data_IF_569213207357
#
_entry.id   IF_569213207357
#
_cell.length_a   1.000
_cell.length_b   1.000
_cell.length_c   1.000
_cell.angle_alpha   90.00
_cell.angle_beta   90.00
_cell.angle_gamma   90.00
#
_symmetry.space_group_name_H-M   'P 1'
#
loop_
_entity.id
_entity.type
_entity.pdbx_description
1 polymer ?
#
# COMPACT_ATOMS: atom_id res chain seq x y z
N UNK A 1 1.83 -18.04 22.19
CA UNK A 1 3.33 -17.62 21.60
C UNK A 1 3.34 -16.18 22.35
N UNK A 2 4.56 -15.95 22.74
CA UNK A 2 5.52 -14.76 23.30
C UNK A 2 5.96 -13.42 22.59
N UNK A 3 5.06 -13.52 21.29
CA UNK A 3 5.38 -12.82 19.69
C UNK A 3 5.50 -11.18 20.17
N UNK A 4 4.78 -11.00 21.36
CA UNK A 4 4.66 -9.48 21.18
C UNK A 4 3.93 -8.55 20.45
N UNK A 5 3.34 -9.30 19.64
CA UNK A 5 2.37 -9.02 18.90
C UNK A 5 0.60 -8.93 19.02
N UNK A 6 -0.69 -8.57 18.62
CA UNK A 6 -1.76 -9.82 18.14
C UNK A 6 -2.47 -9.31 16.92
N UNK A 7 -3.43 -9.73 16.80
CA UNK A 7 -4.41 -9.51 15.71
C UNK A 7 -5.80 -9.04 15.88
N UNK A 8 -5.78 -7.35 16.10
CA UNK A 8 -7.22 -6.58 16.47
C UNK A 8 -7.79 -6.16 14.61
N UNK A 9 -9.12 -6.86 14.74
CA UNK A 9 -9.60 -6.83 13.43
C UNK A 9 -9.16 -7.18 12.27
N UNK A 10 -8.39 -8.08 12.50
CA UNK A 10 -7.20 -8.45 11.17
C UNK A 10 -6.30 -7.67 10.87
N UNK A 11 -5.63 -6.32 11.43
CA UNK A 11 -4.88 -5.96 11.42
C UNK A 11 -3.88 -6.28 12.77
N UNK A 12 -2.43 -6.47 12.50
CA UNK A 12 -1.54 -6.91 13.62
C UNK A 12 -1.38 -5.32 14.15
N UNK A 13 -1.13 -5.13 15.48
CA UNK A 13 -0.58 -4.90 16.62
C UNK A 13 0.06 -5.29 17.78
N UNK A 14 1.60 -4.58 17.79
CA UNK A 14 2.75 -4.70 18.61
C UNK A 14 3.72 -4.30 18.06
N UNK A 15 4.72 -4.46 19.06
CA UNK A 15 5.64 -3.64 18.85
C UNK A 15 7.36 -4.98 18.24
N UNK A 16 6.57 -6.19 18.23
CA UNK A 16 7.71 -6.82 17.68
C UNK A 16 7.11 -7.60 16.19
N UNK A 17 6.02 -6.75 15.35
CA UNK A 17 5.43 -7.17 14.20
C UNK A 17 6.72 -7.23 13.39
N UNK A 18 6.80 -8.28 12.32
CA UNK A 18 7.28 -8.39 11.21
C UNK A 18 6.44 -7.65 9.82
N UNK A 19 6.83 -6.15 9.46
CA UNK A 19 5.82 -5.50 8.58
C UNK A 19 6.15 -6.92 7.42
N UNK A 20 7.46 -6.28 6.81
CA UNK A 20 7.20 -7.58 5.49
C UNK A 20 7.31 -8.90 5.27
N UNK A 21 6.95 -9.81 6.27
CA UNK A 21 6.60 -11.22 5.91
C UNK A 21 5.12 -11.04 6.33
N UNK A 22 4.52 -10.32 7.02
CA UNK A 22 2.89 -10.16 7.13
C UNK A 22 2.36 -9.96 6.12
N UNK A 23 3.09 -8.81 4.98
CA UNK A 23 2.64 -8.36 3.67
C UNK A 23 3.04 -9.02 2.66
N UNK A 24 4.06 -10.19 2.93
CA UNK A 24 3.96 -11.07 2.01
C UNK A 24 2.83 -12.49 1.88
N UNK A 25 2.73 -12.77 3.35
CA UNK A 25 2.00 -13.69 3.22
C UNK A 25 0.55 -13.25 2.79
N UNK A 26 -0.07 -12.06 3.18
CA UNK A 26 -1.41 -11.52 2.82
C UNK A 26 -1.52 -11.41 1.21
N UNK A 27 0.18 -10.87 0.80
CA UNK A 27 -0.01 -11.04 -1.13
C UNK A 27 -0.08 -12.18 -1.55
N UNK A 28 0.20 -13.46 -1.20
CA UNK A 28 0.58 -14.87 -1.75
C UNK A 28 -0.74 -15.46 -1.07
N UNK A 29 -1.74 -14.93 -0.19
CA UNK A 29 -3.44 -15.44 -0.34
C UNK A 29 -4.41 -14.45 -0.96
N UNK A 30 -4.34 -13.04 -1.65
CA UNK A 30 -4.63 -12.41 -2.63
C UNK A 30 -3.80 -12.67 -4.14
N UNK A 31 -3.19 -13.34 -4.39
CA UNK A 31 -2.83 -14.18 -5.59
C UNK A 31 -3.02 -15.35 -5.76
N UNK A 32 -3.47 -16.45 -4.66
CA UNK A 32 -3.82 -17.30 -4.77
C UNK A 32 -5.25 -17.38 -5.32
N UNK A 33 -6.03 -16.31 -4.39
CA UNK A 33 -7.62 -15.88 -5.19
C UNK A 33 -7.33 -15.49 -6.12
N UNK A 34 -6.66 -14.72 -6.42
CA UNK A 34 -6.79 -13.91 -7.83
C UNK A 34 -6.91 -14.84 -9.13
N UNK A 35 -5.78 -16.13 -8.70
CA UNK A 35 -5.33 -17.10 -9.92
C UNK A 35 -6.66 -17.99 -10.25
N UNK A 36 -7.48 -18.08 -9.39
CA UNK A 36 -8.84 -18.80 -9.01
C UNK A 36 -9.92 -18.33 -10.26
N UNK A 37 -9.55 -17.15 -9.97
CA UNK A 37 -10.32 -15.91 -11.19
C UNK A 37 -9.71 -15.78 -12.44
N UNK A 38 -8.74 -15.56 -13.03
CA UNK A 38 -8.32 -15.36 -14.16
C UNK A 38 -7.92 -16.52 -14.78
N UNK A 39 -8.27 -17.74 -14.02
CA UNK A 39 -8.34 -18.93 -14.66
C UNK A 39 -8.93 -19.04 -16.13
N UNK A 40 -10.36 -18.32 -15.81
CA UNK A 40 -11.26 -18.21 -16.99
C UNK A 40 -11.04 -17.43 -17.77
N UNK A 41 -10.58 -18.33 -18.89
CA UNK A 41 -9.58 -17.91 -20.11
C UNK A 41 -10.34 -16.67 -21.15
N UNK A 42 -11.63 -16.40 -20.81
CA UNK A 42 -12.69 -15.72 -21.22
C UNK A 42 -12.74 -14.27 -20.42
N UNK A 43 -11.95 -13.91 -20.02
CA UNK A 43 -12.36 -12.32 -19.18
C UNK A 43 -11.41 -11.60 -20.18
N UNK A 44 -12.06 -10.71 -20.55
CA UNK A 44 -11.91 -9.64 -21.37
C UNK A 44 -10.81 -8.53 -20.65
N UNK A 45 -10.57 -7.30 -21.17
CA UNK A 45 -9.79 -6.53 -20.59
C UNK A 45 -10.42 -5.94 -19.21
N UNK A 46 -11.72 -5.89 -19.52
CA UNK A 46 -12.83 -4.58 -18.51
C UNK A 46 -12.85 -5.85 -17.43
N UNK A 47 -13.50 -7.28 -17.85
CA UNK A 47 -13.58 -8.39 -16.71
C UNK A 47 -12.28 -8.47 -16.09
N UNK A 48 -10.74 -8.55 -16.64
CA UNK A 48 -9.86 -8.33 -15.42
C UNK A 48 -9.84 -7.38 -14.74
N UNK A 49 -9.61 -6.13 -15.29
CA UNK A 49 -9.64 -4.77 -14.67
C UNK A 49 -10.76 -5.12 -13.31
N UNK A 50 -12.13 -5.54 -13.47
CA UNK A 50 -12.37 -5.76 -12.65
C UNK A 50 -12.22 -6.52 -11.08
N UNK A 51 -12.02 -7.58 -11.89
CA UNK A 51 -10.70 -8.79 -10.86
C UNK A 51 -9.76 -8.01 -9.97
N UNK A 52 -9.03 -7.37 -11.00
CA UNK A 52 -7.60 -6.94 -9.91
C UNK A 52 -8.22 -6.12 -9.23
N UNK A 53 -9.03 -4.77 -9.58
CA UNK A 53 -9.42 -3.79 -8.80
C UNK A 53 -9.84 -4.54 -7.36
N UNK A 54 -10.91 -5.43 -7.91
CA UNK A 54 -11.80 -5.57 -6.59
C UNK A 54 -11.33 -6.63 -6.05
N UNK A 55 -10.77 -7.85 -6.74
CA UNK A 55 -10.54 -9.24 -6.02
C UNK A 55 -8.46 -8.83 -5.37
N UNK A 56 -7.98 -8.15 -5.87
CA UNK A 56 -6.38 -8.39 -5.86
C UNK A 56 -6.55 -7.09 -5.19
N UNK A 57 -6.51 -5.66 -5.43
CA UNK A 57 -6.03 -4.37 -5.00
C UNK A 57 -7.24 -3.95 -3.93
N UNK A 58 -8.17 -4.28 -4.11
CA UNK A 58 -9.24 -4.07 -3.35
C UNK A 58 -8.96 -4.91 -1.92
N UNK A 59 -8.52 -6.35 -1.59
CA UNK A 59 -8.61 -7.09 -0.10
C UNK A 59 -7.10 -5.95 -0.16
N UNK A 60 -6.21 -5.92 -0.63
CA UNK A 60 -4.79 -5.50 0.14
C UNK A 60 -5.41 -3.50 0.83
N UNK A 61 -6.56 -3.29 -0.42
CA UNK A 61 -7.14 -2.08 0.45
C UNK A 61 -7.39 -2.00 1.84
N UNK A 62 -7.47 -2.81 2.67
CA UNK A 62 -8.36 -3.12 3.67
C UNK A 62 -7.21 -2.84 4.79
N UNK A 63 -6.33 -3.31 4.52
CA UNK A 63 -4.81 -3.20 5.02
C UNK A 63 -4.18 -2.15 5.02
N UNK A 64 -4.70 -1.50 4.23
CA UNK A 64 -3.38 0.18 4.01
C UNK A 64 -4.26 1.07 4.95
N UNK A 65 -5.57 0.71 5.44
CA UNK A 65 -5.76 1.88 6.53
C UNK A 65 -5.13 1.99 7.72
N UNK A 66 -4.88 1.15 8.27
CA UNK A 66 -3.68 0.44 9.66
C UNK A 66 -2.48 0.21 9.29
N UNK A 67 -1.93 0.11 8.04
CA UNK A 67 -0.90 -0.04 7.99
C UNK A 67 -0.40 0.10 6.47
N UNK A 68 0.95 1.01 7.15
CA UNK A 68 1.76 1.36 5.73
C UNK A 68 2.22 0.45 4.66
N UNK A 69 3.09 0.64 3.83
CA UNK A 69 3.50 -0.54 2.80
C UNK A 69 4.99 0.25 2.17
N UNK A 70 5.85 -0.24 2.53
CA UNK A 70 7.10 0.10 2.01
C UNK A 70 7.39 -0.11 0.60
N UNK A 71 8.43 0.28 -0.08
CA UNK A 71 8.33 0.89 -1.60
C UNK A 71 8.84 -0.52 -2.02
N UNK A 72 9.34 -1.85 -1.55
CA UNK A 72 9.81 -2.93 -2.64
C UNK A 72 8.32 -3.54 -2.47
N UNK A 73 7.73 -3.48 -1.25
CA UNK A 73 6.36 -4.17 -1.34
C UNK A 73 5.39 -3.69 -2.13
N UNK A 74 5.08 -2.48 -2.37
CA UNK A 74 4.53 -1.88 -3.45
C UNK A 74 4.72 -2.48 -4.79
N UNK A 75 6.50 -2.10 -4.84
CA UNK A 75 6.51 -2.41 -6.39
C UNK A 75 6.48 -4.00 -6.97
N UNK A 76 6.78 -4.53 -6.04
CA UNK A 76 5.78 -6.19 -5.97
C UNK A 76 4.06 -6.11 -6.36
N UNK A 77 3.58 -5.50 -5.69
CA UNK A 77 2.03 -5.11 -5.89
C UNK A 77 1.70 -4.94 -6.89
N UNK A 78 2.47 -3.46 -7.44
CA UNK A 78 1.92 -2.87 -9.09
C UNK A 78 2.51 -3.77 -9.77
N UNK A 79 3.47 -4.48 -10.16
CA UNK A 79 3.93 -5.36 -11.67
C UNK A 79 3.09 -6.91 -11.35
N UNK A 80 1.89 -7.25 -9.92
CA UNK A 80 1.78 -8.34 -10.13
C UNK A 80 0.12 -8.14 -10.69
N UNK A 81 -0.47 -6.44 -10.28
CA UNK A 81 -1.22 -6.13 -11.03
C UNK A 81 -1.17 -5.83 -12.41
N UNK A 82 -0.44 -5.56 -13.02
CA UNK A 82 0.75 -5.27 -14.21
C UNK A 82 0.83 -6.63 -15.56
N UNK A 83 0.85 -7.81 -14.46
CA UNK A 83 1.33 -8.97 -14.87
C UNK A 83 -0.88 -9.56 -15.12
N UNK A 84 -1.60 -9.61 -14.39
CA UNK A 84 -3.13 -9.79 -14.69
C UNK A 84 -3.86 -8.70 -15.18
N UNK A 85 -3.17 -7.69 -15.45
CA UNK A 85 -3.95 -6.66 -16.58
C UNK A 85 -3.25 -7.34 -18.15
N UNK A 86 -2.50 -7.73 -18.34
CA UNK A 86 -1.24 -7.41 -19.43
C UNK A 86 -0.96 -8.43 -20.28
N UNK A 87 -1.31 -9.52 -19.33
CA UNK A 87 -0.49 -11.02 -19.65
C UNK A 87 -1.84 -11.76 -20.24
N UNK A 88 -1.39 -12.74 -21.34
CA UNK A 88 -2.36 -13.07 -21.47
C UNK A 88 -2.50 -14.85 -20.85
N UNK A 89 -1.47 -15.34 -20.37
CA UNK A 89 -1.53 -16.13 -19.65
C UNK A 89 -0.60 -16.10 -17.95
N UNK A 90 -1.48 -14.92 -16.94
CA UNK A 90 -1.07 -14.39 -16.25
C UNK A 90 -0.16 -15.50 -14.59
N UNK A 91 1.13 -15.14 -14.67
CA UNK A 91 1.48 -16.66 -13.59
C UNK A 91 2.43 -15.26 -12.49
N UNK A 92 1.50 -15.40 -11.62
CA UNK A 92 1.97 -14.91 -10.47
C UNK A 92 2.89 -16.09 -9.47
N UNK A 93 4.59 -15.48 -9.17
CA UNK A 93 5.25 -16.44 -8.59
C UNK A 93 4.98 -15.91 -7.41
N UNK A 94 4.72 -16.98 -6.45
CA UNK A 94 4.85 -17.41 -4.85
C UNK A 94 6.04 -16.90 -4.62
N UNK A 95 6.49 -16.54 -3.26
CA UNK A 95 7.58 -16.11 -2.30
C UNK A 95 8.63 -15.39 -2.61
N UNK A 96 8.38 -14.40 -3.60
CA UNK A 96 8.63 -13.41 -4.06
C UNK A 96 8.86 -11.53 -2.92
N UNK A 97 7.49 -11.77 -2.31
CA UNK A 97 7.45 -10.86 -2.10
C UNK A 97 8.43 -10.58 -0.24
N UNK A 98 8.54 -11.52 -0.06
CA UNK A 98 9.41 -11.61 1.49
C UNK A 98 10.84 -11.73 1.54
N UNK A 99 11.21 -12.24 0.14
CA UNK A 99 12.97 -12.04 0.31
C UNK A 99 13.66 -11.00 -0.39
N UNK A 100 12.89 -9.99 -1.17
CA UNK A 100 13.21 -9.05 -1.95
C UNK A 100 14.77 -9.27 -2.68
N UNK A 101 15.44 -10.47 -2.87
CA UNK A 101 15.45 -10.99 -4.33
C UNK A 101 14.97 -10.66 -5.43
N UNK A 102 15.08 -9.68 -6.55
CA UNK A 102 14.54 -9.27 -7.56
C UNK A 102 15.71 -10.59 -8.30
N UNK A 103 15.26 -11.67 -9.22
CA UNK A 103 15.75 -12.28 -9.92
C UNK A 103 16.09 -11.37 -11.32
N UNK A 104 17.57 -11.14 -11.87
CA UNK A 104 17.79 -10.40 -12.68
C UNK A 104 17.55 -10.88 -13.99
N UNK A 105 16.28 -12.04 -14.37
CA UNK A 105 15.32 -12.19 -15.42
C UNK A 105 14.32 -12.01 -15.95
N UNK A 106 14.03 -10.83 -14.82
CA UNK A 106 12.14 -10.66 -14.72
C UNK A 106 11.92 -10.38 -16.50
N UNK A 107 11.33 -10.79 -17.05
CA UNK A 107 10.68 -10.67 -18.62
C UNK A 107 9.85 -9.19 -17.99
N UNK A 108 10.27 -7.95 -19.52
CA UNK A 108 9.48 -7.07 -19.36
C UNK A 108 8.00 -6.99 -19.96
N UNK A 109 6.82 -6.92 -18.66
CA UNK A 109 5.51 -6.79 -19.11
C UNK A 109 5.18 -6.34 -20.33
N UNK A 110 4.98 -6.58 -21.49
CA UNK A 110 4.44 -5.78 -22.74
C UNK A 110 3.06 -5.15 -22.63
N UNK A 111 2.91 -3.49 -22.05
CA UNK A 111 1.40 -2.90 -22.18
C UNK A 111 1.33 -2.69 -23.55
N UNK A 112 -0.31 -2.93 -23.71
CA UNK A 112 -0.55 -2.83 -24.75
C UNK A 112 -1.02 -1.35 -25.57
N UNK A 113 -0.84 -0.20 -24.08
CA UNK A 113 -1.07 1.18 -24.08
C UNK A 113 -0.29 1.96 -23.23
N UNK A 114 -0.01 3.29 -23.68
CA UNK A 114 0.94 4.18 -22.78
C UNK A 114 0.80 3.53 -21.36
N UNK A 115 1.40 3.63 -19.87
CA UNK A 115 1.26 4.11 -18.93
C UNK A 115 -0.56 4.87 -18.56
N UNK A 116 0.15 6.53 -19.05
CA UNK A 116 -1.05 7.63 -18.77
C UNK A 116 -2.30 7.21 -19.50
N UNK A 117 -2.93 6.53 -20.42
CA UNK A 117 -3.85 6.11 -20.79
C UNK A 117 -4.20 5.05 -20.30
N UNK A 118 -3.66 3.63 -19.67
CA UNK A 118 -4.36 2.99 -18.56
C UNK A 118 -4.45 3.49 -17.44
N UNK A 119 -3.67 4.66 -16.84
CA UNK A 119 -4.18 5.06 -15.45
C UNK A 119 -5.70 5.94 -15.55
N UNK A 120 -5.48 6.45 -16.99
CA UNK A 120 -6.56 8.00 -17.10
C UNK A 120 -7.48 7.58 -17.16
N UNK A 121 -8.86 8.40 -16.74
CA UNK A 121 -10.26 7.77 -17.01
C UNK A 121 -11.26 8.08 -18.20
N UNK A 122 -11.42 7.02 -17.76
CA UNK A 122 -12.77 6.48 -19.14
C UNK A 122 -13.39 7.55 -19.75
N UNK A 123 -14.01 8.52 -19.49
CA UNK A 123 -14.90 9.72 -20.05
C UNK A 123 -12.96 10.47 -21.14
N UNK A 124 -11.97 10.22 -20.68
CA UNK A 124 -11.12 10.73 -21.74
C UNK A 124 -9.97 9.74 -22.44
N UNK A 125 -11.10 8.67 -22.74
CA UNK A 125 -10.31 7.52 -23.24
C UNK A 125 -9.58 6.55 -22.51
N UNK A 126 -9.69 6.85 -21.50
CA UNK A 126 -8.68 6.13 -20.33
C UNK A 126 -9.04 4.94 -20.45
N UNK A 127 -8.20 3.89 -19.58
CA UNK A 127 -8.40 2.31 -19.17
C UNK A 127 -9.02 2.38 -17.66
N UNK A 128 -8.87 3.46 -16.73
CA UNK A 128 -9.17 3.64 -15.37
C UNK A 128 -8.33 2.55 -14.59
N UNK A 129 -7.14 2.18 -14.94
CA UNK A 129 -6.32 1.34 -14.17
C UNK A 129 -5.49 2.16 -12.93
N UNK A 130 -6.09 0.81 -12.20
CA UNK A 130 -5.29 2.01 -10.37
C UNK A 130 -4.00 1.68 -10.37
N UNK A 131 -3.17 3.08 -10.22
CA UNK A 131 -2.01 2.67 -9.97
C UNK A 131 -1.14 2.83 -8.46
N UNK A 132 -0.81 1.64 -8.43
CA UNK A 132 -0.89 1.18 -6.90
C UNK A 132 -0.12 2.12 -6.00
N UNK A 133 0.79 2.29 -6.23
CA UNK A 133 2.08 3.71 -5.82
C UNK A 133 1.19 5.05 -5.76
N UNK A 134 0.47 5.49 -6.49
CA UNK A 134 -0.21 6.73 -5.99
C UNK A 134 -1.43 6.93 -5.27
N UNK A 135 -1.99 4.82 -4.90
CA UNK A 135 -3.24 4.84 -4.25
C UNK A 135 -2.49 4.66 -2.86
N UNK A 136 -1.33 4.00 -2.33
CA UNK A 136 -1.05 4.15 -1.46
C UNK A 136 -0.34 5.29 -0.97
N UNK A 137 0.36 6.56 -0.99
CA UNK A 137 0.51 7.29 -1.23
C UNK A 137 -0.53 8.57 -0.59
N UNK A 138 -2.06 7.63 -1.24
CA UNK A 138 -3.29 8.88 -1.29
C UNK A 138 -4.24 8.79 0.43
N UNK A 139 -3.44 6.94 0.45
CA UNK A 139 -3.83 7.10 2.02
C UNK A 139 -3.26 7.11 3.25
N UNK A 140 -1.61 7.46 2.77
CA UNK A 140 -0.60 8.28 3.80
C UNK A 140 -0.75 9.59 4.00
N UNK A 141 -1.81 10.78 2.72
CA UNK A 141 -1.54 11.31 3.01
C UNK A 141 -2.90 12.08 3.30
N UNK A 142 -4.09 10.90 3.32
CA UNK A 142 -5.56 10.86 3.88
C UNK A 142 -5.04 11.36 5.86
N UNK A 143 -4.07 10.24 5.80
CA UNK A 143 -4.04 10.23 7.20
C UNK A 143 -2.96 11.66 7.78
N UNK A 144 -2.55 11.71 6.97
CA UNK A 144 -1.80 13.68 7.42
C UNK A 144 -2.76 14.17 7.55
N UNK A 145 -3.77 14.36 7.00
CA UNK A 145 -4.54 15.25 6.21
C UNK A 145 -5.24 15.41 7.53
N UNK A 146 -5.99 14.55 8.12
CA UNK A 146 -6.67 13.73 9.09
C UNK A 146 -5.81 14.70 10.40
N UNK A 147 -5.12 14.01 10.76
CA UNK A 147 -3.86 14.90 11.63
C UNK A 147 -4.34 16.19 11.61
N UNK A 148 -3.51 16.80 10.64
CA UNK A 148 -3.74 18.75 10.60
C UNK A 148 -5.21 18.97 10.72
N UNK A 149 -5.73 18.50 10.22
CA UNK A 149 -7.55 18.80 10.64
C UNK A 149 -7.71 19.77 12.07
N UNK A 150 -7.97 20.61 12.23
CA UNK A 150 -8.38 21.70 13.23
C UNK A 150 -9.10 20.62 14.51
N UNK A 151 -9.82 20.16 14.13
CA UNK A 151 -10.76 19.04 14.98
C UNK A 151 -10.24 18.60 16.26
N UNK A 152 -10.70 18.09 17.06
CA UNK A 152 -10.07 17.49 17.97
C UNK A 152 -10.20 16.11 18.15
N UNK A 153 -8.88 15.04 18.57
CA UNK A 153 -9.75 13.74 18.70
C UNK A 153 -8.70 13.52 19.86
N UNK A 154 -8.76 12.15 20.49
CA UNK A 154 -8.05 11.54 21.34
C UNK A 154 -6.53 10.83 21.24
N UNK A 155 -6.81 10.48 19.81
CA UNK A 155 -5.14 9.81 19.22
C UNK A 155 -4.55 11.06 18.54
N UNK A 156 -5.15 11.98 18.62
CA UNK A 156 -4.02 12.63 17.58
C UNK A 156 -3.01 13.51 18.35
N UNK A 157 -3.57 13.52 19.94
CA UNK A 157 -3.54 13.59 20.88
C UNK A 157 -2.02 12.84 21.74
N UNK A 158 -2.15 11.62 21.30
CA UNK A 158 -1.29 10.61 21.82
C UNK A 158 -0.52 10.51 20.73
N UNK A 159 -0.62 11.02 19.29
CA UNK A 159 0.54 11.17 18.32
C UNK A 159 1.14 12.44 18.63
N UNK A 160 0.70 13.21 19.07
CA UNK A 160 1.60 14.20 19.53
C UNK A 160 2.84 14.32 20.63
N UNK A 161 2.00 13.31 21.48
CA UNK A 161 3.50 12.87 22.50
C UNK A 161 4.39 12.33 22.09
N UNK A 162 4.11 11.45 20.64
CA UNK A 162 5.73 10.96 20.52
C UNK A 162 6.07 11.56 19.29
N UNK A 163 5.14 12.67 18.17
CA UNK A 163 5.92 13.87 17.48
C UNK A 163 6.71 14.63 17.99
N UNK A 164 5.52 15.36 19.18
CA UNK A 164 6.63 16.74 19.14
C UNK A 164 7.01 16.64 20.42
N UNK A 165 6.91 15.91 21.25
CA UNK A 165 8.03 15.58 22.42
C UNK A 165 9.35 14.49 21.99
N UNK A 166 10.33 15.03 22.77
CA UNK A 166 11.75 14.02 22.91
C UNK A 166 10.85 13.16 24.30
N UNK A 167 12.11 12.39 24.35
CA UNK A 167 12.19 10.97 25.35
C UNK A 167 12.31 11.59 26.66
N UNK A 168 12.69 12.74 27.12
CA UNK A 168 13.01 13.42 28.14
C UNK A 168 11.42 14.32 28.36
N UNK A 169 10.20 14.44 27.51
CA UNK A 169 9.37 15.38 27.77
C UNK A 169 9.79 16.42 27.42
N UNK A 170 10.32 16.98 26.45
CA UNK A 170 10.49 18.62 26.18
C UNK A 170 10.01 18.60 25.17
N UNK A 171 9.30 19.62 24.43
CA UNK A 171 8.65 19.97 23.11
C UNK A 171 10.14 19.93 22.24
N UNK A 172 9.83 19.34 21.11
CA UNK A 172 11.22 19.46 20.07
C UNK A 172 10.53 20.30 19.05
N UNK A 173 9.18 20.87 18.96
CA UNK A 173 8.65 21.96 18.12
C UNK A 173 7.93 22.49 18.63
N UNK A 174 7.92 23.92 19.21
CA UNK A 174 7.61 24.70 19.76
C UNK A 174 6.10 25.70 19.10
N UNK A 175 6.14 25.76 17.52
CA UNK A 175 5.87 25.74 16.82
C UNK A 175 3.88 24.79 16.20
N UNK A 176 4.10 23.71 17.37
CA UNK A 176 3.23 22.60 16.80
C UNK A 176 3.25 22.07 15.37
N UNK A 177 2.08 21.00 15.53
CA UNK A 177 2.25 20.26 14.04
C UNK A 177 2.09 21.24 13.07
N UNK A 178 2.05 22.78 12.58
CA UNK A 178 1.95 23.19 11.60
C UNK A 178 3.80 23.00 10.85
N UNK A 179 4.64 23.04 11.64
CA UNK A 179 6.20 22.94 11.86
C UNK A 179 6.77 21.93 10.59
N UNK A 180 5.80 20.78 11.17
CA UNK A 180 5.74 19.27 10.41
C UNK A 180 5.45 19.57 8.98
N UNK A 181 4.52 20.34 8.27
CA UNK A 181 4.41 21.01 6.96
C UNK A 181 4.89 21.45 6.11
N UNK A 182 5.78 22.36 7.48
CA UNK A 182 7.07 23.06 6.79
C UNK A 182 8.29 22.81 6.60
N UNK A 183 9.08 21.48 7.61
CA UNK A 183 10.30 20.90 7.51
C UNK A 183 10.47 19.72 7.54
N UNK A 184 9.38 18.75 6.72
CA UNK A 184 9.75 17.57 6.51
C UNK A 184 8.96 17.37 4.69
N UNK A 185 10.10 16.29 4.22
CA UNK A 185 9.66 16.34 2.78
C UNK A 185 8.30 15.26 2.77
N UNK A 186 7.66 15.13 1.79
CA UNK A 186 6.25 14.34 1.99
C UNK A 186 6.92 12.94 2.12
N UNK A 187 8.17 12.28 1.78
CA UNK A 187 8.55 11.03 1.87
C UNK A 187 9.08 10.37 3.66
N UNK A 188 9.37 11.60 4.01
CA UNK A 188 9.43 11.81 5.51
C UNK A 188 8.08 11.81 6.55
N UNK A 189 7.49 12.67 6.01
CA UNK A 189 5.82 12.70 6.37
C UNK A 189 5.16 11.42 6.23
N UNK A 190 5.22 10.62 5.63
CA UNK A 190 4.62 9.33 5.18
C UNK A 190 5.60 8.45 6.13
N UNK A 191 6.81 8.29 6.18
CA UNK A 191 7.31 7.27 6.93
C UNK A 191 7.44 7.35 8.49
N UNK A 192 7.12 8.76 8.92
CA UNK A 192 6.33 9.21 10.24
C UNK A 192 5.46 8.09 10.69
N UNK A 193 4.45 8.33 9.86
CA UNK A 193 2.94 7.98 10.19
C UNK A 193 2.80 6.19 10.25
N UNK A 194 4.08 5.63 9.23
CA UNK A 194 4.02 4.13 9.15
C UNK A 194 4.31 3.43 9.96
N UNK A 195 5.20 4.40 11.33
CA UNK A 195 6.13 3.53 12.76
C UNK A 195 4.73 4.07 13.93
N UNK A 196 3.63 4.38 13.86
CA UNK A 196 2.65 4.74 14.63
C UNK A 196 1.65 3.44 14.64
#
# INVERSE_FOLDING_TARGET
SHDGWCISLGVPIGNDFKEAKWWGEKINKVRSISKQWIGLKRAQYFGRNLIVQGCFLGRLRYWLYSLGMDAKTRAVVQRDADILWWSKEPTLEEGTAATGHAEKNKKRIKRWVAKDTAIGPRDRGGLNNMDWNIHVDAFEQRWMIRYLDPGRASWKDMLDSFILYDKKGNLKYPEGRSIILQNLSTREKAAMISRI
#
